data_IF_424658639451
#
_entry.id   IF_424658639451
#
_cell.length_a   1.000
_cell.length_b   1.000
_cell.length_c   1.000
_cell.angle_alpha   90.00
_cell.angle_beta   90.00
_cell.angle_gamma   90.00
#
_symmetry.space_group_name_H-M   'P 1'
#
loop_
_entity.id
_entity.type
_entity.pdbx_description
1 polymer ?
#
# COMPACT_ATOMS: atom_id res chain seq x y z
N UNK A 1 -13.78 -6.95 10.55
CA UNK A 1 -13.98 -8.47 11.28
C UNK A 1 -12.28 -8.78 11.69
N UNK A 2 -11.95 -8.89 10.88
CA UNK A 2 -10.16 -9.11 11.41
C UNK A 2 -9.99 -8.04 11.60
N UNK A 3 -9.77 -6.86 10.79
CA UNK A 3 -9.22 -5.12 10.65
C UNK A 3 -9.56 -4.79 11.72
N UNK A 4 -10.96 -4.71 12.02
CA UNK A 4 -12.10 -4.09 13.15
C UNK A 4 -11.24 -4.37 14.60
N UNK A 5 -10.97 -6.23 15.08
CA UNK A 5 -10.70 -6.96 15.93
C UNK A 5 -9.32 -6.62 15.98
N UNK A 6 -8.26 -6.03 15.12
CA UNK A 6 -6.73 -6.04 15.46
C UNK A 6 -6.60 -4.35 15.98
N UNK A 7 -7.36 -3.48 15.10
CA UNK A 7 -7.65 -2.03 15.78
C UNK A 7 -8.07 -1.63 17.06
N UNK A 8 -9.16 -2.66 17.50
CA UNK A 8 -9.96 -2.64 18.61
C UNK A 8 -8.86 -3.38 19.90
N UNK A 9 -7.44 -4.14 19.65
CA UNK A 9 -6.86 -4.36 20.62
C UNK A 9 -5.20 -3.49 19.88
N UNK A 10 -5.14 -2.54 19.05
CA UNK A 10 -3.90 -1.74 19.22
C UNK A 10 -2.76 -1.90 18.31
N UNK A 11 -3.66 -2.86 17.68
CA UNK A 11 -2.35 -3.57 17.04
C UNK A 11 -2.57 -2.52 15.49
N UNK A 12 -1.15 -2.93 15.12
CA UNK A 12 -0.95 -2.56 13.02
C UNK A 12 -1.44 -3.85 12.44
N UNK A 13 -1.83 -3.55 11.42
CA UNK A 13 -2.59 -4.77 10.71
C UNK A 13 -2.37 -4.06 8.99
N UNK A 14 -1.48 -5.69 8.69
CA UNK A 14 -0.94 -5.18 7.00
C UNK A 14 -2.04 -6.45 6.16
N UNK A 15 -3.08 -5.87 5.39
CA UNK A 15 -3.56 -6.57 4.27
C UNK A 15 -2.76 -6.98 3.17
N UNK A 16 -2.29 -8.48 2.96
CA UNK A 16 -1.74 -9.06 1.79
C UNK A 16 -2.24 -9.36 0.72
N UNK A 17 -1.69 -9.19 -0.55
CA UNK A 17 -1.98 -9.92 -1.85
C UNK A 17 -2.96 -8.92 -2.64
N UNK A 18 -3.25 -7.42 -2.29
CA UNK A 18 -3.84 -6.59 -3.40
C UNK A 18 -3.76 -6.93 -4.78
N UNK A 19 -4.65 -7.08 -5.16
CA UNK A 19 -4.04 -7.29 -6.98
C UNK A 19 -5.09 -6.50 -7.68
N UNK A 20 -5.66 -5.46 -7.30
CA UNK A 20 -6.69 -4.30 -7.89
C UNK A 20 -7.58 -3.46 -7.29
N UNK A 21 -7.65 -2.23 -7.50
CA UNK A 21 -8.10 -0.91 -7.21
C UNK A 21 -9.45 -0.89 -6.43
N UNK A 22 -10.28 -2.00 -6.35
CA UNK A 22 -11.61 -2.47 -5.84
C UNK A 22 -10.87 -2.80 -4.19
N UNK A 23 -10.31 -3.81 -4.42
CA UNK A 23 -9.65 -4.44 -3.23
C UNK A 23 -9.04 -3.86 -2.19
N UNK A 24 -8.41 -2.31 -2.69
CA UNK A 24 -7.51 -0.99 -2.26
C UNK A 24 -8.52 -0.41 -1.36
N UNK A 25 -9.94 -0.40 -2.41
CA UNK A 25 -10.95 0.76 -1.77
C UNK A 25 -11.61 0.15 -0.84
N UNK A 26 -11.81 -1.13 -0.63
CA UNK A 26 -12.76 -1.98 0.39
C UNK A 26 -11.68 -2.22 1.51
N UNK A 27 -10.43 -2.23 1.54
CA UNK A 27 -9.40 -1.90 2.63
C UNK A 27 -9.24 -0.43 3.13
N UNK A 28 -9.27 0.38 2.20
CA UNK A 28 -8.96 1.82 2.79
C UNK A 28 -10.43 2.52 3.49
N UNK A 29 -11.57 1.70 3.03
CA UNK A 29 -12.90 1.94 3.72
C UNK A 29 -13.42 1.19 5.22
N UNK A 30 -12.38 0.09 5.19
CA UNK A 30 -12.41 -0.64 6.42
C UNK A 30 -11.11 -0.12 7.44
N UNK A 31 -10.91 1.08 7.07
CA UNK A 31 -9.77 1.81 7.88
C UNK A 31 -8.94 0.64 8.02
N UNK A 32 -8.07 -0.06 7.26
CA UNK A 32 -6.81 -1.05 7.26
C UNK A 32 -5.92 0.45 7.15
N UNK A 33 -4.43 -0.03 8.08
CA UNK A 33 -3.56 1.18 7.98
C UNK A 33 -2.60 0.57 6.99
N UNK A 34 -2.43 -0.43 6.66
CA UNK A 34 -1.33 -0.81 5.50
C UNK A 34 -1.85 -2.12 4.45
N UNK A 35 -1.64 -1.87 3.44
CA UNK A 35 -2.04 -3.20 2.42
C UNK A 35 -0.31 -3.10 1.63
N UNK A 36 -0.95 -4.37 1.51
CA UNK A 36 0.80 -5.19 -0.07
C UNK A 36 -0.38 -5.45 -0.61
N UNK A 37 0.34 -5.16 -1.90
CA UNK A 37 0.32 -6.34 -3.38
C UNK A 37 0.37 -5.84 -4.75
N UNK A 38 0.26 -6.71 -6.00
CA UNK A 38 0.65 -6.28 -7.13
C UNK A 38 0.27 -4.91 -7.44
N UNK A 39 -1.17 -4.72 -7.36
CA UNK A 39 -1.37 -3.99 -7.52
C UNK A 39 -0.39 -2.14 -7.24
N UNK A 40 0.12 -2.42 -5.89
CA UNK A 40 0.68 -1.66 -5.47
C UNK A 40 2.80 -1.81 -6.24
N UNK A 41 2.89 -2.88 -5.81
CA UNK A 41 4.45 -3.19 -6.59
C UNK A 41 4.79 -4.87 -6.52
N UNK A 42 5.38 -5.19 -7.61
CA UNK A 42 5.80 -6.40 -7.27
C UNK A 42 6.92 -6.83 -6.55
N UNK A 43 7.58 -7.86 -6.19
CA UNK A 43 8.84 -7.92 -5.29
C UNK A 43 10.03 -7.66 -5.98
N UNK A 44 10.72 -6.64 -5.74
CA UNK A 44 11.82 -5.74 -6.31
C UNK A 44 12.72 -6.15 -5.68
N UNK A 45 14.40 -6.53 -6.81
CA UNK A 45 15.56 -6.58 -6.23
C UNK A 45 16.16 -5.38 -5.12
N UNK A 46 16.81 -5.44 -4.47
CA UNK A 46 16.92 -5.20 -3.10
C UNK A 46 17.73 -3.12 -3.60
N UNK A 47 18.45 -3.88 -5.17
CA UNK A 47 19.18 -2.16 -5.18
C UNK A 47 18.19 -1.38 -6.21
N UNK A 48 16.73 -1.86 -6.19
CA UNK A 48 15.75 -0.81 -6.79
C UNK A 48 15.39 -0.24 -5.40
N UNK A 49 15.28 -0.46 -3.90
CA UNK A 49 14.68 0.08 -3.13
C UNK A 49 15.16 1.35 -2.98
N UNK A 50 16.34 1.78 -3.31
CA UNK A 50 16.32 3.17 -2.76
C UNK A 50 15.85 4.48 -4.05
N UNK A 51 15.76 3.80 -5.30
CA UNK A 51 15.10 4.71 -6.26
C UNK A 51 13.56 4.63 -6.08
N UNK A 52 12.58 3.74 -4.86
CA UNK A 52 11.44 3.41 -4.29
C UNK A 52 11.03 4.67 -3.50
N UNK A 53 12.20 4.79 -2.41
CA UNK A 53 12.37 5.64 -1.31
C UNK A 53 12.26 7.11 -1.77
N UNK A 54 12.68 7.51 -3.10
CA UNK A 54 12.35 8.67 -3.36
C UNK A 54 10.87 9.31 -3.95
N UNK A 55 10.03 8.40 -3.96
CA UNK A 55 9.05 8.64 -4.51
C UNK A 55 7.32 8.22 -3.13
N UNK A 56 7.92 8.23 -2.04
CA UNK A 56 7.00 8.00 -1.17
C UNK A 56 6.64 9.64 -0.49
N UNK A 57 5.70 10.10 -0.78
CA UNK A 57 5.31 11.45 0.01
C UNK A 57 4.92 10.76 1.28
N UNK A 58 5.16 11.66 2.32
CA UNK A 58 5.13 11.28 3.65
C UNK A 58 4.03 12.55 4.20
N UNK A 59 2.51 11.72 4.00
CA UNK A 59 1.97 13.08 4.28
C UNK A 59 1.02 12.06 5.55
N UNK A 60 0.43 13.01 6.33
CA UNK A 60 0.37 12.48 7.84
C UNK A 60 -0.42 11.45 8.06
N UNK A 61 -1.38 10.59 7.51
CA UNK A 61 -1.87 9.57 8.14
C UNK A 61 -1.58 8.14 6.96
N UNK A 62 -1.59 8.57 5.79
CA UNK A 62 -1.27 7.10 5.16
C UNK A 62 -0.20 7.04 4.41
N UNK A 63 0.33 6.12 4.17
CA UNK A 63 1.55 5.88 3.48
C UNK A 63 0.85 5.31 2.11
N UNK A 64 0.84 6.33 0.94
CA UNK A 64 0.43 5.25 -0.14
C UNK A 64 1.43 5.48 -1.49
N UNK A 65 1.85 4.16 -1.65
CA UNK A 65 2.92 4.30 -2.81
C UNK A 65 1.92 4.56 -3.87
N UNK A 66 2.55 5.62 -4.37
CA UNK A 66 2.77 6.17 -5.43
C UNK A 66 2.90 5.00 -6.50
N UNK A 67 2.17 4.73 -7.65
CA UNK A 67 2.68 4.06 -8.28
C UNK A 67 3.91 4.41 -9.37
N UNK A 68 4.94 3.66 -9.92
CA UNK A 68 5.85 4.28 -10.18
C UNK A 68 5.24 4.36 -12.14
N UNK A 69 4.60 5.19 -11.93
CA UNK A 69 4.04 6.15 -13.18
C UNK A 69 4.66 5.41 -14.34
N UNK A 70 3.67 4.51 -15.12
CA UNK A 70 4.10 4.17 -16.98
C UNK A 70 4.07 5.53 -17.22
N UNK A 71 5.74 5.84 -16.84
CA UNK A 71 5.70 6.87 -18.48
C UNK A 71 5.13 7.13 -19.22
N UNK A 72 4.35 8.35 -19.57
CA UNK A 72 3.87 8.72 -20.55
C UNK A 72 4.80 8.93 -21.75
N UNK A 73 5.02 7.95 -22.30
CA UNK A 73 5.24 8.15 -23.48
C UNK A 73 4.45 8.40 -24.43
N UNK A 74 4.40 10.28 -24.71
CA UNK A 74 3.70 10.44 -26.23
C UNK A 74 3.59 9.63 -27.34
#
# INVERSE_FOLDING_TARGET
AIVDMALGLGFDVVAEGVEDEAQADFLRQLGCPYVQGFYFSRPVEADKIPAMMGKLFVGDETIVMASVGKSQRR
#
